data_IF_334202685373
#
_entry.id   IF_334202685373
#
_cell.length_a   1.000
_cell.length_b   1.000
_cell.length_c   1.000
_cell.angle_alpha   90.00
_cell.angle_beta   90.00
_cell.angle_gamma   90.00
#
_symmetry.space_group_name_H-M   'P 1'
#
loop_
_entity.id
_entity.type
_entity.pdbx_description
1 polymer ?
#
# COMPACT_ATOMS: atom_id res chain seq x y z
N UNK A 1 25.91 -21.72 -12.84
CA UNK A 1 24.73 -20.09 -13.07
C UNK A 1 25.41 -19.27 -12.28
N UNK A 2 26.13 -18.19 -13.03
CA UNK A 2 25.68 -16.69 -11.67
C UNK A 2 24.87 -16.60 -10.28
N UNK A 3 25.34 -16.08 -9.64
CA UNK A 3 23.82 -15.56 -8.73
C UNK A 3 23.17 -14.35 -9.53
N UNK A 4 23.68 -13.90 -10.17
CA UNK A 4 22.38 -12.99 -10.53
C UNK A 4 21.66 -13.38 -11.93
N UNK A 5 22.18 -14.20 -12.45
CA UNK A 5 21.53 -15.35 -13.82
C UNK A 5 20.37 -15.86 -12.79
N UNK A 6 20.88 -16.65 -11.67
CA UNK A 6 19.66 -16.91 -11.01
C UNK A 6 18.27 -16.13 -10.07
N UNK A 7 18.55 -14.86 -9.89
CA UNK A 7 17.86 -13.86 -9.53
C UNK A 7 17.19 -13.33 -10.43
N UNK A 8 17.70 -12.92 -11.78
CA UNK A 8 17.09 -12.67 -13.46
C UNK A 8 16.15 -14.37 -13.83
N UNK A 9 15.96 -15.22 -13.42
CA UNK A 9 15.38 -16.66 -13.61
C UNK A 9 14.05 -16.53 -12.47
N UNK A 10 14.13 -16.39 -11.14
CA UNK A 10 12.97 -16.03 -10.20
C UNK A 10 12.01 -14.67 -10.01
N UNK A 11 12.71 -13.40 -11.14
CA UNK A 11 12.37 -12.60 -11.37
C UNK A 11 11.48 -12.73 -12.47
N UNK A 12 11.29 -13.85 -13.42
CA UNK A 12 10.43 -14.06 -15.07
C UNK A 12 9.58 -14.99 -13.97
N UNK A 13 9.57 -16.01 -12.93
CA UNK A 13 8.81 -16.47 -12.13
C UNK A 13 7.65 -15.68 -10.87
N UNK A 14 8.65 -14.79 -11.02
CA UNK A 14 7.69 -13.72 -9.61
C UNK A 14 6.84 -12.91 -10.51
N UNK A 15 6.76 -12.61 -12.16
CA UNK A 15 6.35 -11.63 -13.05
C UNK A 15 4.97 -11.91 -13.35
N UNK A 16 3.84 -11.27 -13.12
CA UNK A 16 2.37 -11.83 -13.44
C UNK A 16 2.35 -11.34 -14.84
N UNK A 17 1.68 -12.47 -15.79
CA UNK A 17 1.63 -11.86 -17.46
C UNK A 17 0.64 -10.72 -17.56
N UNK A 18 1.42 -9.97 -18.60
CA UNK A 18 0.25 -9.06 -19.32
C UNK A 18 -1.32 -9.42 -18.76
N UNK A 19 -1.23 -10.61 -19.36
CA UNK A 19 -2.89 -11.32 -19.50
C UNK A 19 -3.74 -10.97 -18.58
N UNK A 20 -2.88 -11.61 -17.45
CA UNK A 20 -3.46 -12.07 -15.73
C UNK A 20 -3.88 -10.51 -15.20
N UNK A 21 -2.94 -9.62 -15.80
CA UNK A 21 -2.85 -8.62 -15.06
C UNK A 21 -4.13 -7.85 -15.42
N UNK A 22 -4.37 -7.43 -16.76
CA UNK A 22 -5.75 -7.11 -17.56
C UNK A 22 -6.79 -7.51 -17.20
N UNK A 23 -6.86 -8.86 -17.04
CA UNK A 23 -7.66 -9.93 -16.70
C UNK A 23 -8.74 -9.18 -15.57
N UNK A 24 -7.60 -9.37 -14.02
CA UNK A 24 -7.95 -9.48 -13.09
C UNK A 24 -8.19 -8.17 -12.50
N UNK A 25 -7.97 -7.23 -13.28
CA UNK A 25 -7.99 -5.35 -12.91
C UNK A 25 -9.42 -5.49 -13.78
N UNK A 26 -9.20 -5.68 -14.81
CA UNK A 26 -11.01 -5.49 -15.48
C UNK A 26 -12.03 -6.01 -14.67
N UNK A 27 -11.97 -7.40 -14.38
CA UNK A 27 -12.63 -7.52 -13.32
C UNK A 27 -13.08 -6.76 -12.19
N UNK A 28 -11.88 -6.66 -11.39
CA UNK A 28 -11.78 -5.74 -10.29
C UNK A 28 -12.74 -4.50 -10.29
N UNK A 29 -12.10 -3.20 -11.32
CA UNK A 29 -12.64 -2.32 -11.72
C UNK A 29 -14.27 -2.57 -12.13
N UNK A 30 -14.87 -3.44 -12.67
CA UNK A 30 -16.08 -3.47 -13.26
C UNK A 30 -16.96 -3.65 -12.31
N UNK A 31 -16.47 -4.98 -10.85
CA UNK A 31 -16.90 -4.88 -9.09
C UNK A 31 -17.13 -4.26 -8.80
N UNK A 32 -16.19 -3.01 -8.67
CA UNK A 32 -16.12 -1.78 -7.71
C UNK A 32 -17.14 -0.80 -7.72
N UNK A 33 -17.05 -0.73 -9.69
CA UNK A 33 -17.89 0.23 -10.00
C UNK A 33 -19.63 -0.06 -9.77
N UNK A 34 -19.82 -1.44 -10.05
CA UNK A 34 -21.32 -2.19 -9.77
C UNK A 34 -21.57 -1.56 -8.21
N UNK A 35 -20.71 -1.66 -7.22
CA UNK A 35 -20.46 -1.97 -5.77
C UNK A 35 -20.43 -0.25 -5.46
N UNK A 36 -20.22 0.41 -6.22
CA UNK A 36 -19.77 2.11 -5.71
C UNK A 36 -21.35 2.76 -6.27
N UNK A 37 -21.88 1.92 -7.52
CA UNK A 37 -23.26 2.74 -8.10
C UNK A 37 -24.61 2.04 -7.06
N UNK A 38 -24.32 0.53 -6.20
CA UNK A 38 -25.28 0.57 -5.47
C UNK A 38 -25.01 1.02 -4.11
N UNK A 39 -24.05 1.66 -3.61
CA UNK A 39 -23.79 2.48 -2.55
C UNK A 39 -24.71 3.90 -3.05
N UNK A 40 -24.44 4.57 -4.25
CA UNK A 40 -24.64 5.63 -3.94
C UNK A 40 -26.48 5.76 -4.24
N UNK A 41 -26.99 4.53 -4.52
CA UNK A 41 -28.57 3.95 -4.19
C UNK A 41 -29.52 4.23 -3.01
N UNK A 42 -28.26 3.54 -2.02
CA UNK A 42 -28.84 3.49 -0.83
C UNK A 42 -28.14 4.67 0.22
N UNK A 43 -27.38 5.46 -0.14
CA UNK A 43 -27.10 6.57 0.96
C UNK A 43 -26.95 7.58 -0.27
N UNK A 44 -27.81 9.03 0.32
CA UNK A 44 -27.43 10.04 -0.79
C UNK A 44 -26.05 10.90 -0.02
N UNK A 45 -25.99 10.97 1.25
CA UNK A 45 -25.06 11.49 1.71
C UNK A 45 -23.50 10.92 0.85
N UNK A 46 -23.07 9.50 0.87
CA UNK A 46 -22.57 8.87 -0.21
C UNK A 46 -22.17 9.24 -1.24
N UNK A 47 -23.44 9.17 -1.86
CA UNK A 47 -23.51 9.96 -3.33
C UNK A 47 -22.81 11.51 -3.05
N UNK A 48 -23.53 11.83 -2.57
CA UNK A 48 -23.19 13.67 -2.74
C UNK A 48 -21.78 13.45 -2.88
N UNK A 49 -20.75 13.08 -1.79
CA UNK A 49 -19.43 13.12 -1.15
C UNK A 49 -18.55 12.06 -2.34
N UNK A 50 -19.03 11.03 -3.28
CA UNK A 50 -18.26 10.85 -4.00
C UNK A 50 -17.68 11.02 -4.92
N UNK A 51 -16.56 11.19 -5.04
CA UNK A 51 -15.70 11.36 -6.50
C UNK A 51 -15.17 10.20 -7.31
N UNK A 52 -14.57 9.74 -6.90
CA UNK A 52 -13.71 8.96 -7.74
C UNK A 52 -13.00 7.37 -7.16
N UNK A 53 -12.70 6.45 -7.65
CA UNK A 53 -11.87 5.38 -7.26
C UNK A 53 -10.63 5.49 -8.07
N UNK A 54 -9.16 5.08 -7.17
CA UNK A 54 -8.17 4.27 -8.00
C UNK A 54 -7.62 3.20 -7.36
N UNK A 55 -6.81 2.25 -8.17
CA UNK A 55 -6.14 1.43 -7.80
C UNK A 55 -4.76 1.89 -7.18
N UNK A 56 -4.03 1.23 -6.02
CA UNK A 56 -3.05 1.87 -5.77
C UNK A 56 -1.71 0.93 -4.94
N UNK A 57 -0.99 1.10 -4.26
CA UNK A 57 -0.13 -0.13 -3.24
C UNK A 57 0.89 -1.04 -4.88
N UNK A 58 0.79 -1.95 -4.22
CA UNK A 58 1.77 -2.67 -5.84
C UNK A 58 1.32 -2.90 -7.28
N UNK A 59 0.03 -2.56 -7.26
CA UNK A 59 -0.23 -2.50 -8.34
C UNK A 59 -0.48 -1.17 -9.22
N UNK A 60 -0.16 -0.57 -8.67
CA UNK A 60 0.41 1.13 -9.26
C UNK A 60 1.57 1.35 -9.65
N UNK A 61 2.58 0.26 -8.83
CA UNK A 61 4.22 0.38 -8.72
C UNK A 61 4.47 -0.80 -9.40
N UNK A 62 3.94 -1.43 -10.53
CA UNK A 62 3.88 -2.61 -11.12
C UNK A 62 4.79 -3.62 -10.32
N UNK A 63 5.29 -3.91 -9.11
CA UNK A 63 5.93 -4.64 -8.44
C UNK A 63 4.95 -5.68 -7.13
N UNK A 64 3.52 -6.27 -8.23
CA UNK A 64 2.85 -7.48 -7.63
C UNK A 64 3.36 -8.31 -7.82
N UNK A 65 3.18 -9.23 -6.87
CA UNK A 65 3.62 -10.81 -7.41
C UNK A 65 2.88 -11.57 -7.58
N UNK A 66 3.04 -12.72 -7.91
CA UNK A 66 1.90 -13.71 -8.49
C UNK A 66 0.74 -13.75 -9.01
N UNK A 67 -0.57 -14.31 -8.28
CA UNK A 67 -1.10 -13.83 -9.24
C UNK A 67 -2.19 -12.22 -8.68
N UNK A 68 -2.54 -11.15 -9.20
CA UNK A 68 -3.18 -9.98 -8.71
C UNK A 68 -4.72 -9.94 -8.37
N UNK A 69 -4.73 -10.90 -7.71
CA UNK A 69 -5.74 -11.52 -6.86
C UNK A 69 -6.21 -10.65 -5.44
N UNK A 70 -5.30 -9.57 -5.35
CA UNK A 70 -6.01 -8.72 -3.88
C UNK A 70 -5.10 -6.65 -4.51
N UNK A 71 -5.98 -6.49 -4.47
CA UNK A 71 -6.63 -4.78 -4.84
C UNK A 71 -6.63 -3.83 -3.63
N UNK A 72 -5.64 -3.13 -3.93
CA UNK A 72 -5.88 -1.65 -2.89
C UNK A 72 -6.77 -0.47 -3.59
N UNK A 73 -7.78 0.01 -2.84
CA UNK A 73 -8.48 0.71 -3.71
C UNK A 73 -8.76 2.09 -2.81
N UNK A 74 -8.38 3.26 -3.38
CA UNK A 74 -8.47 4.61 -2.79
C UNK A 74 -9.66 5.04 -3.32
N UNK A 75 -10.52 5.34 -2.59
CA UNK A 75 -12.18 5.49 -3.33
C UNK A 75 -12.16 7.21 -2.11
N UNK A 76 -12.03 8.06 -3.12
CA UNK A 76 -12.24 9.37 -2.52
C UNK A 76 -13.33 10.07 -2.81
N UNK A 77 -13.30 10.86 -1.53
CA UNK A 77 -14.58 11.57 -0.63
C UNK A 77 -14.51 13.19 -1.20
N UNK A 78 -15.14 14.17 -1.51
CA UNK A 78 -15.01 15.12 -1.49
C UNK A 78 -15.78 15.99 -0.56
N UNK A 79 -15.59 16.55 0.47
CA UNK A 79 -16.53 17.54 1.34
C UNK A 79 -17.34 18.76 0.21
N UNK A 80 -18.30 19.22 0.62
CA UNK A 80 -19.34 20.22 -0.17
C UNK A 80 -18.25 21.67 0.82
N UNK A 81 -17.42 21.59 1.96
CA UNK A 81 -17.18 22.55 2.53
C UNK A 81 -15.42 21.99 2.62
N UNK A 82 -14.55 23.38 2.81
CA UNK A 82 -12.95 23.40 2.81
C UNK A 82 -12.66 22.44 3.79
N UNK A 83 -11.80 21.83 3.84
CA UNK A 83 -11.10 21.17 4.42
C UNK A 83 -9.64 21.63 4.40
N UNK A 84 -9.21 21.76 5.91
CA UNK A 84 -7.56 21.75 5.48
C UNK A 84 -7.13 21.02 6.61
N UNK A 85 -5.67 19.75 6.15
CA UNK A 85 -4.95 19.12 6.74
C UNK A 85 -3.80 19.75 7.47
N UNK A 86 -3.62 19.74 8.61
CA UNK A 86 -3.26 20.05 9.91
C UNK A 86 -1.64 19.00 9.87
N UNK A 87 -0.62 19.63 9.98
CA UNK A 87 0.64 17.86 10.63
C UNK A 87 0.47 17.82 12.03
N UNK A 88 0.47 16.59 12.41
CA UNK A 88 0.76 16.53 13.48
C UNK A 88 2.25 15.52 13.85
N UNK A 89 2.60 15.38 15.10
CA UNK A 89 4.19 15.26 15.14
C UNK A 89 4.51 13.93 14.88
N UNK A 90 3.63 12.76 15.04
CA UNK A 90 3.44 11.50 14.71
C UNK A 90 4.33 11.31 13.03
N UNK A 91 3.90 12.36 12.43
CA UNK A 91 3.55 12.35 11.00
C UNK A 91 2.45 12.13 10.08
N UNK A 92 1.29 11.93 10.75
CA UNK A 92 0.27 11.95 10.64
C UNK A 92 -0.58 13.57 10.40
N UNK A 93 -2.32 13.38 9.51
CA UNK A 93 -2.46 14.84 9.69
C UNK A 93 -3.86 15.02 10.58
N UNK A 94 -4.19 15.62 10.88
CA UNK A 94 -6.02 16.30 11.34
C UNK A 94 -6.47 16.87 9.86
N UNK A 95 -7.37 16.11 9.54
CA UNK A 95 -8.82 17.25 8.76
C UNK A 95 -9.78 17.95 9.44
N UNK A 96 -9.03 19.52 9.54
CA UNK A 96 -10.35 20.58 9.88
C UNK A 96 -11.10 21.06 8.63
N UNK A 97 -12.15 20.87 9.55
CA UNK A 97 -13.37 21.48 8.82
C UNK A 97 -13.79 22.85 8.59
N UNK A 98 -13.65 23.90 7.95
CA UNK A 98 -13.82 25.17 8.06
C UNK A 98 -15.51 24.66 7.71
N UNK A 99 -16.54 25.42 8.36
CA UNK A 99 -18.03 25.63 8.10
C UNK A 99 -18.32 27.07 7.59
N UNK A 100 -19.07 27.38 6.52
CA UNK A 100 -19.25 28.92 5.90
C UNK A 100 -19.94 29.33 6.78
N UNK A 101 -20.89 29.05 7.40
CA UNK A 101 -21.52 30.34 8.19
C UNK A 101 -21.57 29.87 9.48
N UNK A 102 -20.85 29.31 10.05
CA UNK A 102 -20.59 28.79 11.58
C UNK A 102 -18.70 29.04 11.62
N UNK A 103 -18.48 30.17 12.52
CA UNK A 103 -16.97 30.55 13.01
C UNK A 103 -15.95 29.08 13.56
N UNK A 104 -16.22 28.04 13.82
CA UNK A 104 -16.31 26.74 14.00
C UNK A 104 -15.52 26.01 13.16
N UNK A 105 -13.83 25.72 13.58
CA UNK A 105 -13.13 24.63 13.41
C UNK A 105 -13.41 23.28 13.75
N UNK A 106 -13.80 22.49 13.70
CA UNK A 106 -13.85 21.23 13.96
C UNK A 106 -12.76 20.04 13.19
N UNK A 107 -12.08 19.35 14.20
CA UNK A 107 -11.33 18.67 13.80
C UNK A 107 -12.58 17.28 13.14
N UNK A 108 -12.34 16.87 11.65
CA UNK A 108 -13.10 15.65 11.27
C UNK A 108 -12.83 14.18 11.86
N UNK A 109 -14.02 13.75 12.35
CA UNK A 109 -13.69 12.54 13.28
C UNK A 109 -13.83 11.27 12.33
N UNK A 110 -12.38 10.77 11.81
CA UNK A 110 -12.42 9.48 11.43
C UNK A 110 -12.94 8.65 11.83
N UNK A 111 -13.26 7.81 12.89
CA UNK A 111 -13.56 6.85 13.42
C UNK A 111 -14.86 6.85 12.91
N UNK A 112 -16.15 8.24 12.86
CA UNK A 112 -17.31 8.77 12.77
C UNK A 112 -18.00 8.25 10.88
N UNK A 113 -16.51 8.51 10.20
CA UNK A 113 -16.49 8.57 9.28
C UNK A 113 -16.57 7.43 8.33
N UNK A 114 -15.40 6.25 8.92
CA UNK A 114 -15.33 4.72 9.44
C UNK A 114 -16.74 3.84 9.52
N UNK A 115 -17.73 4.35 10.48
CA UNK A 115 -18.65 3.84 11.13
C UNK A 115 -19.80 4.13 10.12
N UNK A 116 -19.52 5.37 9.64
CA UNK A 116 -20.81 5.47 8.50
C UNK A 116 -20.47 4.56 7.60
N UNK A 117 -19.35 5.12 6.60
CA UNK A 117 -19.08 3.64 5.58
C UNK A 117 -19.50 2.69 5.48
N UNK A 118 -19.15 1.75 7.02
CA UNK A 118 -19.48 0.74 7.45
C UNK A 118 -21.13 0.48 6.76
N UNK A 119 -22.11 1.11 7.71
CA UNK A 119 -23.24 1.24 7.78
C UNK A 119 -23.81 1.51 6.28
N UNK A 120 -23.10 2.09 5.36
CA UNK A 120 -23.75 2.31 4.04
C UNK A 120 -23.52 0.90 3.02
N UNK A 121 -22.22 -0.10 3.80
CA UNK A 121 -21.51 -0.98 2.90
C UNK A 121 -22.75 -2.30 3.12
N UNK A 122 -23.16 -2.09 4.51
CA UNK A 122 -24.40 -3.14 5.20
C UNK A 122 -25.51 -2.90 4.97
N UNK A 123 -25.66 -1.88 4.32
CA UNK A 123 -27.01 -1.47 3.34
C UNK A 123 -27.40 -2.38 1.67
N UNK A 124 -25.86 -2.16 1.37
CA UNK A 124 -25.28 -3.03 -0.21
C UNK A 124 -25.37 -4.45 0.26
N UNK A 125 -24.62 -4.94 1.37
CA UNK A 125 -24.84 -6.32 1.54
C UNK A 125 -25.40 -6.69 3.10
N UNK A 126 -26.62 -6.63 2.97
CA UNK A 126 -27.30 -7.53 3.58
C UNK A 126 -26.69 -9.09 4.13
N UNK A 127 -26.76 -9.43 2.27
CA UNK A 127 -26.22 -10.91 2.41
C UNK A 127 -25.35 -10.88 1.21
N UNK A 128 -24.37 -12.06 1.16
CA UNK A 128 -23.90 -12.50 -0.22
C UNK A 128 -24.64 -12.17 -1.73
N UNK A 129 -23.70 -10.90 -2.73
CA UNK A 129 -24.75 -10.65 -3.63
C UNK A 129 -23.88 -11.53 -4.63
N UNK A 130 -24.74 -11.72 -5.87
CA UNK A 130 -23.86 -11.81 -7.11
C UNK A 130 -24.18 -11.06 -8.00
N UNK A 131 -23.32 -11.12 -9.21
CA UNK A 131 -23.00 -10.42 -9.79
C UNK A 131 -22.00 -10.96 -11.05
N UNK A 132 -22.41 -10.24 -12.36
CA UNK A 132 -21.74 -11.15 -13.51
C UNK A 132 -21.14 -10.28 -14.13
N UNK A 133 -19.63 -10.01 -14.21
CA UNK A 133 -18.74 -9.63 -14.90
C UNK A 133 -17.53 -10.73 -15.79
N UNK A 134 -17.61 -9.99 -16.99
CA UNK A 134 -16.62 -10.18 -17.91
C UNK A 134 -17.15 -12.09 -18.53
N UNK A 135 -18.23 -12.24 -18.47
CA UNK A 135 -18.64 -13.86 -18.45
C UNK A 135 -18.76 -14.41 -17.55
N UNK A 136 -18.33 -14.31 -16.28
CA UNK A 136 -18.05 -14.76 -15.19
C UNK A 136 -19.11 -14.22 -14.06
N UNK A 137 -19.12 -15.42 -13.03
CA UNK A 137 -20.66 -14.82 -11.83
C UNK A 137 -19.42 -14.96 -10.72
N UNK A 138 -19.81 -14.23 -9.87
CA UNK A 138 -19.04 -13.10 -8.63
C UNK A 138 -20.27 -13.76 -7.43
N UNK A 139 -19.63 -14.40 -6.05
CA UNK A 139 -19.95 -14.33 -5.44
C UNK A 139 -19.30 -13.32 -4.48
N UNK A 140 -20.61 -12.10 -3.79
CA UNK A 140 -19.52 -11.03 -3.47
C UNK A 140 -19.74 -10.81 -2.04
N UNK A 141 -18.87 -10.86 -0.56
CA UNK A 141 -19.24 -10.71 0.46
C UNK A 141 -18.34 -9.31 1.12
N UNK A 142 -19.13 -9.06 2.12
CA UNK A 142 -18.44 -7.76 2.56
C UNK A 142 -18.16 -8.02 4.07
N UNK A 143 -16.51 -7.76 4.39
CA UNK A 143 -16.41 -7.89 5.31
C UNK A 143 -15.43 -6.48 6.11
N UNK A 144 -15.90 -6.52 7.08
CA UNK A 144 -15.12 -4.71 7.90
C UNK A 144 -13.73 -5.79 8.64
N UNK A 145 -12.58 -5.29 8.12
CA UNK A 145 -11.40 -5.27 8.97
C UNK A 145 -11.42 -4.97 10.26
N UNK A 146 -10.73 -5.24 10.87
CA UNK A 146 -9.86 -4.62 12.33
C UNK A 146 -10.15 -3.38 12.31
N UNK A 147 -10.94 -3.09 13.49
CA UNK A 147 -11.27 -1.83 13.47
C UNK A 147 -11.48 -0.75 12.26
N UNK A 148 -12.48 -1.23 11.73
CA UNK A 148 -13.02 -0.41 10.23
C UNK A 148 -11.39 -0.09 9.67
N UNK A 149 -10.42 -0.64 9.66
CA UNK A 149 -9.51 -0.10 8.70
C UNK A 149 -9.01 -0.26 7.47
N UNK A 150 -9.80 -1.05 6.84
CA UNK A 150 -10.53 -1.54 5.66
C UNK A 150 -11.43 -2.08 5.87
N UNK A 151 -12.31 -1.52 5.00
CA UNK A 151 -13.55 -2.50 4.03
C UNK A 151 -13.36 -3.16 2.78
N UNK A 152 -12.93 -4.86 3.44
CA UNK A 152 -12.73 -5.80 2.51
C UNK A 152 -13.76 -6.34 2.01
N UNK A 153 -13.80 -5.93 0.48
CA UNK A 153 -14.76 -6.89 -0.32
C UNK A 153 -14.21 -8.52 -1.40
N UNK A 154 -15.04 -9.49 -0.88
CA UNK A 154 -14.84 -10.62 -1.06
C UNK A 154 -15.60 -11.03 -2.63
N UNK A 155 -14.78 -11.26 -3.79
CA UNK A 155 -15.47 -11.82 -4.70
C UNK A 155 -14.54 -13.09 -5.46
N UNK A 156 -15.96 -14.18 -5.12
CA UNK A 156 -15.51 -15.63 -5.58
C UNK A 156 -16.30 -16.30 -6.10
N UNK A 157 -15.30 -16.62 -7.67
CA UNK A 157 -16.02 -17.46 -8.84
C UNK A 157 -15.69 -18.82 -8.45
N UNK A 158 -15.94 -19.68 -9.99
CA UNK A 158 -15.26 -21.03 -9.89
C UNK A 158 -14.02 -20.57 -10.75
N UNK A 159 -13.50 -19.72 -11.08
CA UNK A 159 -12.06 -19.37 -11.85
C UNK A 159 -10.85 -18.31 -11.01
N UNK A 160 -11.75 -17.57 -10.52
CA UNK A 160 -11.05 -16.49 -9.19
C UNK A 160 -11.46 -16.06 -8.89
N UNK A 161 -10.29 -15.62 -7.84
CA UNK A 161 -10.64 -15.38 -6.31
C UNK A 161 -10.22 -14.19 -6.28
N UNK A 162 -11.04 -13.03 -6.16
CA UNK A 162 -10.34 -11.48 -5.55
C UNK A 162 -10.56 -10.86 -4.43
N UNK A 163 -9.86 -10.13 -3.81
CA UNK A 163 -10.06 -9.84 -2.55
C UNK A 163 -9.79 -8.19 -2.54
N UNK A 164 -10.59 -7.19 -2.22
CA UNK A 164 -10.50 -5.23 -2.68
C UNK A 164 -10.51 -5.03 -1.06
N UNK A 165 -9.60 -4.07 -0.91
CA UNK A 165 -9.45 -3.50 0.44
C UNK A 165 -9.60 -2.03 -0.02
N UNK A 166 -10.92 -1.14 0.88
CA UNK A 166 -11.29 -0.21 0.16
C UNK A 166 -10.95 0.88 1.23
N UNK A 167 -10.46 1.59 1.49
CA UNK A 167 -9.71 3.16 1.91
C UNK A 167 -10.91 4.43 1.99
N UNK A 168 -11.19 5.16 2.56
CA UNK A 168 -11.79 6.55 1.89
C UNK A 168 -10.46 7.08 2.20
N UNK A 169 -10.40 8.26 1.20
CA UNK A 169 -9.50 9.32 0.83
C UNK A 169 -9.95 10.50 0.51
N UNK A 170 -8.90 11.44 1.09
CA UNK A 170 -9.36 13.04 0.88
C UNK A 170 -8.10 13.66 -0.30
N UNK A 171 -8.37 14.07 -1.28
CA UNK A 171 -7.22 14.16 -1.92
C UNK A 171 -6.94 15.66 -1.63
N UNK A 172 -5.83 16.11 -1.65
CA UNK A 172 -5.25 17.53 -1.43
C UNK A 172 -4.27 17.52 -2.45
N UNK A 173 -3.77 19.03 -3.19
CA UNK A 173 -3.19 19.47 -3.80
C UNK A 173 -1.15 19.81 -3.13
N UNK A 174 -0.36 19.53 -3.52
CA UNK A 174 0.96 19.92 -3.34
C UNK A 174 1.44 20.92 -3.07
N UNK A 175 0.46 21.77 -2.60
CA UNK A 175 0.75 23.36 -1.76
C UNK A 175 0.35 23.07 -0.93
N UNK A 176 -1.44 22.44 -0.54
CA UNK A 176 -1.41 22.11 0.81
C UNK A 176 -0.85 20.85 1.57
N UNK A 177 0.30 20.94 1.09
CA UNK A 177 1.54 19.89 2.27
C UNK A 177 1.44 20.55 3.89
N UNK A 178 1.45 19.93 4.31
CA UNK A 178 1.56 20.87 5.80
C UNK A 178 2.83 19.93 6.66
N UNK A 179 3.81 19.92 5.95
CA UNK A 179 4.79 19.51 6.51
C UNK A 179 5.98 19.95 6.30
N UNK A 180 6.76 19.75 6.47
CA UNK A 180 8.50 20.51 5.59
C UNK A 180 8.37 19.52 4.56
N UNK A 181 9.19 20.14 3.51
CA UNK A 181 9.29 19.34 2.40
C UNK A 181 9.64 18.15 2.44
N UNK A 182 9.38 17.37 1.83
CA UNK A 182 9.27 15.94 1.21
C UNK A 182 10.26 15.62 0.44
N UNK A 183 11.54 14.84 0.72
CA UNK A 183 12.26 14.17 -0.31
C UNK A 183 11.36 13.76 -2.38
N UNK A 184 10.86 14.65 -2.71
CA UNK A 184 10.19 14.42 -3.81
C UNK A 184 10.49 15.94 -4.12
N UNK A 185 10.63 15.69 -5.68
CA UNK A 185 10.91 16.97 -6.56
C UNK A 185 9.65 18.22 -6.82
N UNK A 186 9.59 19.04 -6.84
CA UNK A 186 9.02 20.24 -6.65
C UNK A 186 8.03 20.07 -7.89
N UNK A 187 8.53 19.69 -8.97
CA UNK A 187 7.86 19.49 -10.33
C UNK A 187 7.01 18.05 -10.26
N UNK A 188 7.32 17.53 -9.30
CA UNK A 188 6.28 15.87 -8.87
C UNK A 188 5.49 16.84 -8.14
N UNK A 189 5.38 16.97 -6.75
CA UNK A 189 4.74 17.89 -6.12
C UNK A 189 3.33 18.55 -6.75
N UNK A 190 3.96 19.68 -7.75
CA UNK A 190 3.27 20.37 -8.34
C UNK A 190 1.92 19.68 -9.47
N UNK A 191 2.83 18.45 -9.77
CA UNK A 191 1.80 17.94 -11.14
C UNK A 191 0.83 16.98 -10.45
N UNK A 192 1.14 16.04 -9.35
CA UNK A 192 0.14 15.06 -8.71
C UNK A 192 -0.18 15.17 -7.07
N UNK A 193 -1.67 14.90 -6.98
CA UNK A 193 -2.11 15.23 -5.37
C UNK A 193 -1.49 14.35 -4.51
N UNK A 194 -1.58 14.83 -2.89
CA UNK A 194 -1.39 13.61 -2.06
C UNK A 194 -2.40 13.53 -1.57
N UNK A 195 -2.74 11.91 -0.64
CA UNK A 195 -4.07 11.84 0.14
C UNK A 195 -3.81 11.75 1.77
N UNK A 196 -5.11 12.26 2.39
CA UNK A 196 -5.25 11.52 3.46
C UNK A 196 -6.16 10.39 3.93
N UNK A 197 -5.71 9.15 3.81
CA UNK A 197 -6.25 8.01 4.18
C UNK A 197 -6.70 7.37 5.21
N UNK A 198 -8.04 7.36 5.59
CA UNK A 198 -8.77 6.83 6.55
C UNK A 198 -8.36 5.71 7.27
N UNK A 199 -7.17 5.83 7.83
CA UNK A 199 -6.75 4.24 8.39
C UNK A 199 -6.41 4.01 9.65
N UNK A 200 -6.79 3.16 10.39
CA UNK A 200 -6.81 3.43 12.09
C UNK A 200 -5.62 2.90 12.62
N UNK A 201 -4.44 3.54 13.12
CA UNK A 201 -3.71 3.20 14.18
C UNK A 201 -3.79 3.30 15.38
N UNK A 202 -3.61 2.10 16.14
CA UNK A 202 -3.42 2.22 17.72
C UNK A 202 -2.92 3.34 18.43
N UNK A 203 -2.10 3.97 17.77
CA UNK A 203 -1.34 4.64 18.69
C UNK A 203 -1.64 6.06 18.33
N UNK A 204 -2.75 6.49 17.24
CA UNK A 204 -3.42 7.50 17.30
C UNK A 204 -4.58 7.74 17.52
N UNK A 205 -5.35 9.11 17.53
CA UNK A 205 -6.67 9.76 18.30
C UNK A 205 -7.50 9.21 17.03
N UNK A 206 -9.19 9.51 17.46
CA UNK A 206 -9.90 9.27 16.24
C UNK A 206 -9.92 10.40 15.19
N UNK A 207 -9.65 10.79 15.30
CA UNK A 207 -8.90 12.33 14.11
C UNK A 207 -7.61 12.39 13.34
N UNK A 208 -6.62 11.41 13.49
CA UNK A 208 -5.52 11.28 12.61
C UNK A 208 -5.56 10.63 11.52
N UNK A 209 -5.15 10.77 10.37
CA UNK A 209 -5.46 10.14 8.93
C UNK A 209 -3.82 9.94 8.60
N UNK A 210 -3.36 8.71 8.18
CA UNK A 210 -2.40 8.97 7.53
C UNK A 210 -2.02 9.49 6.22
N UNK A 211 -0.94 9.89 5.93
CA UNK A 211 -0.38 10.72 4.92
C UNK A 211 0.10 9.49 3.69
N UNK A 212 -0.61 10.05 2.26
CA UNK A 212 0.08 8.81 1.45
C UNK A 212 0.14 9.87 0.24
N UNK A 213 1.10 9.50 -0.79
CA UNK A 213 1.29 10.10 -2.11
C UNK A 213 1.72 8.96 -3.02
N UNK A 214 0.84 8.22 -3.94
CA UNK A 214 1.31 7.03 -4.52
C UNK A 214 2.35 7.44 -5.21
N UNK A 215 1.43 8.37 -6.11
CA UNK A 215 2.31 9.27 -7.39
C UNK A 215 2.97 9.59 -7.31
N UNK A 216 3.52 10.48 -5.90
CA UNK A 216 4.96 11.44 -5.96
C UNK A 216 6.05 10.36 -6.09
N UNK A 217 5.41 8.98 -5.03
CA UNK A 217 6.45 8.21 -4.66
C UNK A 217 6.47 7.35 -6.01
N UNK A 218 5.70 6.27 -7.09
CA UNK A 218 5.77 6.33 -7.84
C UNK A 218 6.58 6.51 -8.78
N UNK A 219 6.84 8.12 -8.75
CA UNK A 219 7.30 9.26 -10.41
C UNK A 219 8.87 9.04 -9.54
N UNK A 220 9.42 8.25 -8.66
CA UNK A 220 10.61 7.95 -7.98
C UNK A 220 11.22 6.81 -8.53
N UNK A 221 10.18 5.95 -8.57
CA UNK A 221 10.69 4.96 -9.48
C UNK A 221 10.21 4.21 -10.54
N UNK A 222 9.35 4.74 -10.98
CA UNK A 222 8.75 4.38 -12.64
C UNK A 222 10.00 3.93 -13.53
N UNK A 223 10.97 4.41 -13.64
CA UNK A 223 11.83 4.69 -14.94
C UNK A 223 12.57 3.63 -14.31
N UNK A 224 13.07 3.44 -13.26
CA UNK A 224 14.15 2.53 -12.29
C UNK A 224 13.41 1.56 -12.21
N UNK A 225 13.57 0.24 -13.32
CA UNK A 225 13.71 -0.94 -13.53
C UNK A 225 14.69 -1.79 -12.68
N UNK A 226 15.54 -1.71 -12.27
CA UNK A 226 15.98 -2.12 -11.36
C UNK A 226 15.83 -2.11 -9.93
N UNK A 227 15.52 -1.21 -9.49
CA UNK A 227 14.67 -0.74 -8.15
C UNK A 227 13.78 -1.16 -8.21
N UNK A 228 12.73 -1.23 -9.38
CA UNK A 228 11.48 -2.13 -8.89
C UNK A 228 12.20 -3.89 -9.26
N UNK A 229 12.75 -4.06 -9.69
CA UNK A 229 13.58 -5.77 -9.66
C UNK A 229 14.06 -6.10 -8.48
N UNK A 230 14.83 -4.89 -7.70
CA UNK A 230 15.29 -5.38 -6.42
C UNK A 230 14.03 -5.82 -5.35
N UNK A 231 12.90 -4.73 -5.36
CA UNK A 231 11.85 -5.14 -4.70
C UNK A 231 11.26 -5.78 -4.90
N UNK A 232 10.71 -6.41 -6.55
CA UNK A 232 9.91 -8.01 -6.39
C UNK A 232 11.04 -8.85 -6.00
N UNK A 233 12.33 -8.97 -6.01
CA UNK A 233 13.33 -9.73 -4.83
C UNK A 233 12.98 -10.11 -3.50
N UNK A 234 12.83 -8.54 -2.97
CA UNK A 234 12.69 -8.42 -1.74
C UNK A 234 11.40 -9.33 -1.49
N UNK A 235 10.37 -9.14 -1.59
CA UNK A 235 9.13 -9.41 -1.73
C UNK A 235 8.58 -10.90 -1.66
N UNK A 236 9.42 -11.82 -3.00
CA UNK A 236 9.56 -13.22 -3.21
C UNK A 236 10.19 -13.64 -2.02
N UNK A 237 11.58 -12.64 -1.61
CA UNK A 237 12.44 -13.39 -0.22
C UNK A 237 11.02 -13.46 0.70
N UNK A 238 10.72 -12.15 0.99
CA UNK A 238 9.73 -12.32 2.46
C UNK A 238 8.41 -13.29 2.13
N UNK A 239 7.96 -13.46 0.88
CA UNK A 239 6.45 -14.21 0.54
C UNK A 239 7.25 -15.78 0.81
N UNK A 240 8.50 -15.86 0.17
CA UNK A 240 8.79 -17.32 0.65
C UNK A 240 8.99 -17.67 2.19
N UNK A 241 9.27 -16.78 3.42
CA UNK A 241 9.67 -16.79 4.49
C UNK A 241 8.39 -16.43 5.51
N UNK A 242 7.32 -16.29 4.80
CA UNK A 242 6.07 -15.61 5.68
C UNK A 242 5.68 -15.73 6.83
N UNK A 243 5.63 -16.80 7.00
CA UNK A 243 5.71 -17.25 8.78
C UNK A 243 6.89 -16.75 9.66
N UNK A 244 8.00 -16.72 8.90
CA UNK A 244 9.24 -16.40 9.84
C UNK A 244 9.11 -14.54 9.55
N UNK A 245 8.86 -13.90 8.86
CA UNK A 245 8.88 -12.93 9.10
C UNK A 245 7.06 -12.05 8.99
N UNK A 246 7.04 -12.06 10.08
CA UNK A 246 5.71 -11.83 10.03
C UNK A 246 5.34 -9.90 10.54
N UNK A 247 4.22 -9.71 9.67
CA UNK A 247 4.27 -7.99 9.96
C UNK A 247 4.71 -7.17 9.24
N UNK A 248 6.03 -7.97 8.39
CA UNK A 248 7.12 -7.29 7.06
C UNK A 248 6.11 -6.79 6.06
N UNK A 249 5.45 -5.79 6.06
CA UNK A 249 4.58 -5.36 4.94
C UNK A 249 5.33 -4.90 3.89
N UNK A 250 4.76 -4.85 2.59
CA UNK A 250 5.42 -4.67 1.02
C UNK A 250 5.73 -2.77 1.42
N UNK A 251 5.00 -2.41 1.84
CA UNK A 251 5.30 -1.11 1.76
C UNK A 251 6.48 -0.74 2.93
N UNK A 252 7.30 -1.08 3.75
CA UNK A 252 7.95 -1.01 4.71
C UNK A 252 9.49 -1.35 3.86
N UNK A 253 9.74 -2.31 3.05
CA UNK A 253 10.49 -2.97 1.85
C UNK A 253 10.61 -2.00 1.06
N UNK A 254 9.56 -1.30 0.54
CA UNK A 254 9.31 0.18 -0.63
C UNK A 254 9.96 1.31 0.33
N UNK A 255 9.66 1.49 1.04
CA UNK A 255 10.06 2.72 2.06
C UNK A 255 11.61 2.50 1.98
N UNK A 256 12.41 1.13 2.41
CA UNK A 256 13.58 1.11 2.33
C UNK A 256 14.50 1.43 1.46
N UNK A 257 13.93 1.29 0.08
CA UNK A 257 14.21 1.57 -1.54
C UNK A 257 14.26 3.13 -1.69
N UNK A 258 12.60 3.84 -0.96
CA UNK A 258 12.62 4.60 -1.46
C UNK A 258 13.74 5.62 -0.48
N UNK A 259 14.21 5.16 0.30
CA UNK A 259 15.51 6.33 1.07
C UNK A 259 16.96 6.23 0.18
N UNK A 260 16.50 4.95 -0.41
CA UNK A 260 17.80 4.89 -1.18
C UNK A 260 17.87 5.35 -2.50
N UNK A 261 16.60 5.41 -3.40
CA UNK A 261 15.97 6.07 -4.67
C UNK A 261 17.34 7.14 -5.55
N UNK A 262 17.81 8.12 -4.71
CA UNK A 262 18.12 8.97 -5.36
C UNK A 262 19.56 9.25 -4.71
N UNK A 263 20.42 8.13 -4.24
CA UNK A 263 22.10 8.11 -3.73
C UNK A 263 22.87 7.40 -4.12
N UNK A 264 21.79 5.51 -4.24
CA UNK A 264 22.45 4.37 -5.11
C UNK A 264 22.81 4.19 -6.52
N UNK A 265 23.19 3.95 -6.98
CA UNK A 265 23.61 3.56 -8.18
C UNK A 265 22.94 2.68 -8.56
N UNK A 266 21.83 2.24 -9.14
CA UNK A 266 21.12 1.38 -9.59
C UNK A 266 21.80 0.89 -11.09
N UNK A 267 22.79 1.22 -11.48
CA UNK A 267 23.18 0.97 -12.49
C UNK A 267 23.90 -0.75 -12.33
N UNK A 268 24.61 -0.93 -10.93
CA UNK A 268 25.27 -1.78 -10.65
C UNK A 268 24.23 -3.36 -10.94
N UNK A 269 25.38 -4.26 -10.29
CA UNK A 269 25.02 -5.52 -10.51
C UNK A 269 23.72 -6.19 -9.37
N UNK A 270 22.86 -6.38 -9.95
CA UNK A 270 21.67 -7.22 -9.44
C UNK A 270 21.19 -7.54 -7.92
N UNK A 271 22.37 -8.57 -7.94
CA UNK A 271 22.99 -9.49 -7.02
C UNK A 271 22.95 -8.65 -5.86
N UNK A 272 24.05 -7.62 -6.10
CA UNK A 272 24.84 -6.63 -5.10
C UNK A 272 23.68 -5.69 -4.79
N UNK A 273 22.87 -5.36 -5.66
CA UNK A 273 21.83 -4.37 -4.70
C UNK A 273 20.78 -5.31 -4.05
N UNK A 274 20.52 -6.29 -4.37
CA UNK A 274 19.66 -7.16 -3.69
C UNK A 274 20.22 -7.16 -2.13
N UNK A 275 21.84 -7.54 -2.35
CA UNK A 275 22.04 -7.61 -0.37
C UNK A 275 22.25 -6.94 0.08
N UNK A 276 22.33 -5.38 -0.39
CA UNK A 276 22.57 -4.17 0.36
C UNK A 276 21.41 -3.51 0.38
N UNK A 277 20.11 -3.66 -0.34
CA UNK A 277 19.18 -3.22 0.59
C UNK A 277 18.40 -4.32 1.46
N UNK A 278 18.95 -5.44 1.00
CA UNK A 278 18.40 -6.18 2.23
C UNK A 278 19.30 -6.20 3.84
N UNK A 279 20.44 -5.34 3.32
CA UNK A 279 21.00 -5.31 4.81
C UNK A 279 20.77 -3.74 5.38
N UNK A 280 19.90 -2.63 4.59
CA UNK A 280 19.22 -1.86 5.08
C UNK A 280 18.09 -2.59 5.64
N UNK A 281 17.58 -3.39 5.27
CA UNK A 281 16.32 -3.78 6.07
C UNK A 281 16.71 -4.21 7.18
N UNK A 282 17.54 -5.08 7.35
CA UNK A 282 18.27 -5.47 8.53
C UNK A 282 18.47 -4.27 9.40
N UNK A 283 19.24 -3.38 9.01
CA UNK A 283 20.15 -2.22 10.35
C UNK A 283 18.37 -1.50 10.46
N UNK A 284 17.33 -1.36 9.69
CA UNK A 284 16.53 -0.69 10.17
C UNK A 284 15.71 -1.91 11.43
N UNK A 285 14.97 -2.62 11.11
CA UNK A 285 14.78 -3.76 12.23
C UNK A 285 15.69 -3.99 13.18
N UNK A 286 17.13 -4.00 13.12
CA UNK A 286 17.77 -3.59 14.19
C UNK A 286 18.03 -2.73 15.38
N UNK A 287 17.87 -1.48 14.63
CA UNK A 287 17.35 -0.39 15.25
C UNK A 287 16.10 0.18 15.58
N UNK A 288 15.26 -0.88 15.32
CA UNK A 288 14.12 -0.44 15.52
C UNK A 288 13.41 0.68 15.39
N UNK A 289 13.92 1.33 13.87
CA UNK A 289 13.35 2.63 13.56
C UNK A 289 13.69 2.62 11.68
N UNK A 290 12.58 3.02 11.14
CA UNK A 290 11.96 3.14 9.82
C UNK A 290 11.05 4.25 9.65
N UNK A 291 11.98 5.39 9.13
CA UNK A 291 10.84 6.39 9.20
C UNK A 291 10.24 6.23 8.02
N UNK A 292 8.58 7.21 8.15
CA UNK A 292 8.13 7.54 7.19
C UNK A 292 8.64 8.46 5.95
N UNK A 293 8.47 7.53 4.41
CA UNK A 293 9.92 8.66 3.70
C UNK A 293 9.04 10.00 3.49
N UNK A 294 7.74 9.89 3.61
CA UNK A 294 7.27 11.37 3.03
C UNK A 294 7.33 12.91 4.05
N UNK A 295 7.15 12.20 5.24
CA UNK A 295 6.59 13.12 6.15
C UNK A 295 8.27 12.77 7.51
N UNK A 296 8.92 12.18 7.25
CA UNK A 296 10.31 11.71 8.25
C UNK A 296 9.99 11.88 9.37
N UNK A 297 8.86 12.05 9.88
CA UNK A 297 7.95 11.96 11.29
C UNK A 297 7.65 10.35 11.26
N UNK A 298 7.19 9.75 12.19
CA UNK A 298 6.39 8.61 12.68
C UNK A 298 7.91 7.35 13.05
N UNK A 299 7.42 6.18 12.62
CA UNK A 299 7.94 4.96 12.66
C UNK A 299 7.07 3.76 12.17
N UNK A 300 7.49 3.04 11.02
CA UNK A 300 6.76 2.26 10.63
C UNK A 300 6.74 0.80 10.92
N UNK A 301 8.19 0.78 11.79
CA UNK A 301 8.10 -0.70 13.02
C UNK A 301 7.32 -0.24 14.25
N UNK A 302 7.09 0.68 14.18
CA UNK A 302 5.91 0.72 15.39
C UNK A 302 4.89 -0.04 15.67
N UNK A 303 4.45 0.00 14.58
CA UNK A 303 3.07 -0.91 13.98
C UNK A 303 3.48 -2.61 14.11
N UNK A 304 4.85 -3.06 14.34
CA UNK A 304 5.13 -4.29 14.87
C UNK A 304 4.95 -4.85 15.76
N UNK A 305 4.50 -5.88 16.85
CA UNK A 305 4.66 -6.28 17.80
C UNK A 305 6.00 -6.75 17.97
N UNK A 306 6.85 -6.33 19.42
CA UNK A 306 7.59 -6.10 19.69
C UNK A 306 8.55 -7.40 19.26
N UNK A 307 7.48 -8.65 19.83
CA UNK A 307 8.37 -9.74 19.64
C UNK A 307 8.39 -10.77 17.84
N UNK A 308 7.15 -9.90 17.22
CA UNK A 308 7.52 -10.05 15.88
C UNK A 308 8.47 -9.42 14.73
N UNK A 309 8.81 -8.24 15.59
CA UNK A 309 9.73 -7.67 15.38
C UNK A 309 11.25 -8.60 15.38
N UNK A 310 11.36 -8.89 16.56
CA UNK A 310 12.30 -9.76 17.18
C UNK A 310 12.90 -10.92 16.12
N UNK A 311 11.40 -11.62 15.92
CA UNK A 311 11.60 -12.61 14.77
C UNK A 311 12.05 -12.51 13.22
N UNK A 312 10.97 -11.28 12.82
CA UNK A 312 11.64 -10.42 11.56
C UNK A 312 13.58 -10.56 11.45
N UNK A 313 13.66 -9.73 12.64
CA UNK A 313 15.07 -9.46 12.79
C UNK A 313 16.19 -10.73 12.35
N UNK A 314 15.92 -11.55 13.45
CA UNK A 314 16.73 -12.59 13.22
C UNK A 314 16.47 -13.70 12.36
N UNK A 315 15.12 -14.00 11.69
CA UNK A 315 15.22 -14.25 10.29
C UNK A 315 15.92 -13.33 8.88
N UNK A 316 15.80 -12.06 8.85
CA UNK A 316 16.33 -11.08 7.84
C UNK A 316 18.08 -11.15 7.95
N UNK A 317 18.41 -11.41 9.21
CA UNK A 317 20.08 -11.80 9.12
C UNK A 317 20.13 -13.23 8.49
N UNK A 318 19.56 -14.20 8.98
CA UNK A 318 20.03 -15.31 8.40
C UNK A 318 20.08 -15.33 6.83
N UNK A 319 19.10 -14.61 6.50
CA UNK A 319 18.81 -14.23 4.74
C UNK A 319 19.96 -13.74 4.01
N UNK A 320 20.24 -12.52 4.84
CA UNK A 320 21.09 -11.79 4.28
C UNK A 320 22.64 -12.80 4.38
N UNK A 321 22.64 -13.61 5.26
CA UNK A 321 24.35 -14.50 5.33
C UNK A 321 23.76 -14.99 4.29
N UNK A 322 23.04 -15.87 3.83
CA UNK A 322 22.51 -16.58 2.90
C UNK A 322 22.60 -15.97 1.20
N UNK A 323 22.07 -15.00 1.33
CA UNK A 323 22.36 -14.00 0.23
C UNK A 323 24.10 -13.51 -0.33
N UNK A 324 24.42 -13.13 0.99
CA UNK A 324 26.37 -13.19 0.64
C UNK A 324 26.82 -14.58 0.21
N UNK A 325 26.22 -15.54 1.19
CA UNK A 325 26.96 -16.64 0.76
C UNK A 325 27.17 -17.09 -0.94
N UNK A 326 25.73 -17.07 -1.56
CA UNK A 326 25.42 -17.18 -2.41
C UNK A 326 25.94 -16.44 -3.79
N UNK A 327 25.86 -15.21 -3.54
CA UNK A 327 26.87 -14.22 -3.93
C UNK A 327 28.08 -14.73 -4.46
N UNK A 328 29.36 -14.96 -3.35
CA UNK A 328 30.88 -15.48 -3.30
C UNK A 328 30.48 -16.77 -4.29
N UNK A 329 29.90 -17.91 -3.39
CA UNK A 329 29.64 -19.44 -3.65
C UNK A 329 29.49 -19.50 -5.36
N UNK A 330 28.88 -18.81 -5.73
CA UNK A 330 28.31 -19.18 -7.20
C UNK A 330 27.55 -20.71 -7.42
N UNK A 331 26.95 -21.37 -6.60
CA UNK A 331 26.90 -23.05 -6.86
C UNK A 331 25.53 -23.32 -5.32
N UNK A 332 25.19 -22.82 -4.86
CA UNK A 332 24.31 -23.19 -3.50
C UNK A 332 23.00 -21.42 -3.75
N UNK A 333 21.96 -21.99 -4.51
CA UNK A 333 21.04 -21.27 -4.17
C UNK A 333 19.51 -21.61 -3.73
N UNK A 334 19.46 -22.89 -3.45
CA UNK A 334 18.22 -23.39 -2.64
C UNK A 334 17.63 -23.40 -1.60
N UNK A 335 16.16 -23.29 -2.11
CA UNK A 335 15.63 -22.37 -1.03
C UNK A 335 15.45 -21.11 -0.92
N UNK A 336 16.15 -20.12 -1.17
CA UNK A 336 15.69 -18.51 -0.71
C UNK A 336 14.44 -17.93 -1.25
N UNK A 337 14.06 -18.25 -2.21
CA UNK A 337 12.99 -17.86 -3.02
C UNK A 337 12.16 -18.93 -3.34
N UNK A 338 11.76 -19.78 -2.12
CA UNK A 338 10.76 -21.54 -2.50
C UNK A 338 9.59 -21.05 -3.08
#
# INVERSE_FOLDING_TARGET
MSFTEYLKQKLINLQISSNDHKVYTDDAEALIDHVVQELKKKDSTFNDLFDSFNLCGSYLDQVKLDLPDQFDLHMKLKFPFKVTPIAKDSGYVSLCAEYKYISKKEDLQRAALQYWLHSVLKKVFPSDMILRVGGKEYTLSYRPGTFLCAHKIKAVSNKRNLSIDLFSTYEFTGSQWPFTDPPVPQNVRNAYPWLAIDMFDIYEDGTSFIVSAPLWENALIKDNHKLKDVLRLMKGLRDANRTQLPELSSYMMKTVLLHRAATVDWGRDLGELLVEMWSHLVEHLDNGKLEFFLTKNGNLLRRMQPSNRKICLDTAKVLLKSLREAKLANDKFDNMFA
#
